data_IF_990251078782
#
_entry.id   IF_990251078782
#
_cell.length_a   1.000
_cell.length_b   1.000
_cell.length_c   1.000
_cell.angle_alpha   90.00
_cell.angle_beta   90.00
_cell.angle_gamma   90.00
#
_symmetry.space_group_name_H-M   'P 1'
#
loop_
_entity.id
_entity.type
_entity.pdbx_description
1 polymer ?
#
# COMPACT_ATOMS: atom_id res chain seq x y z
N UNK A 1 -2.97 36.78 -29.08
CA UNK A 1 -3.51 36.24 -27.51
C UNK A 1 -2.75 34.85 -27.34
N UNK A 2 -1.53 34.99 -26.41
CA UNK A 2 -0.86 34.14 -25.80
C UNK A 2 -1.49 33.33 -24.66
N UNK A 3 -2.48 32.36 -24.59
CA UNK A 3 -3.04 31.38 -23.35
C UNK A 3 -1.68 31.11 -22.90
N UNK A 4 -1.65 31.92 -21.83
CA UNK A 4 -0.71 31.38 -20.66
C UNK A 4 -1.52 29.88 -20.14
N UNK A 5 -1.39 28.02 -20.53
CA UNK A 5 -1.65 27.18 -19.68
C UNK A 5 -0.99 27.33 -18.70
N UNK A 6 -1.75 28.00 -17.26
CA UNK A 6 -1.53 27.33 -16.01
C UNK A 6 -2.08 26.22 -15.77
N UNK A 7 -0.50 25.32 -15.38
CA UNK A 7 -0.99 23.91 -15.28
C UNK A 7 -0.90 24.45 -12.95
N UNK A 8 -1.86 23.63 -12.92
CA UNK A 8 -2.13 23.07 -11.40
C UNK A 8 -1.32 21.92 -10.91
N UNK A 9 -1.03 22.35 -9.57
CA UNK A 9 -0.41 21.00 -8.96
C UNK A 9 -1.02 19.73 -8.96
N UNK A 10 -2.13 19.48 -9.38
CA UNK A 10 -2.65 18.12 -10.10
C UNK A 10 -2.08 17.73 -11.28
N UNK A 11 -1.95 18.79 -12.27
CA UNK A 11 -1.41 18.38 -13.84
C UNK A 11 -0.13 17.84 -13.85
N UNK A 12 0.76 18.71 -12.60
CA UNK A 12 2.16 18.53 -12.35
C UNK A 12 2.05 17.12 -11.58
N UNK A 13 1.37 16.43 -10.96
CA UNK A 13 1.32 15.68 -10.58
C UNK A 13 1.14 14.40 -11.11
N UNK A 14 0.31 14.09 -12.25
CA UNK A 14 0.45 13.63 -13.36
C UNK A 14 1.09 13.69 -14.34
N UNK A 15 2.00 14.22 -14.55
CA UNK A 15 2.44 14.68 -14.97
C UNK A 15 3.98 13.84 -14.52
N UNK A 16 4.39 14.02 -12.99
CA UNK A 16 5.20 12.92 -12.42
C UNK A 16 5.07 11.81 -12.90
N UNK A 17 3.89 11.37 -12.58
CA UNK A 17 3.46 10.23 -12.56
C UNK A 17 3.93 9.49 -14.51
N UNK A 18 3.37 10.33 -14.86
CA UNK A 18 3.47 10.27 -16.32
C UNK A 18 4.81 10.11 -16.79
N UNK A 19 5.74 10.62 -16.84
CA UNK A 19 7.29 11.24 -17.30
C UNK A 19 8.05 11.14 -16.10
N UNK A 20 7.48 10.81 -14.93
CA UNK A 20 8.90 10.55 -14.38
C UNK A 20 9.48 11.77 -13.25
N UNK A 21 10.39 11.35 -12.62
CA UNK A 21 10.75 12.55 -11.66
C UNK A 21 11.74 13.63 -12.37
N UNK A 22 12.45 13.36 -13.44
CA UNK A 22 13.49 14.20 -13.96
C UNK A 22 12.69 15.07 -14.80
N UNK A 23 11.66 14.44 -15.49
CA UNK A 23 10.82 15.67 -16.22
C UNK A 23 9.95 16.18 -15.34
N UNK A 24 9.61 16.16 -13.96
CA UNK A 24 8.94 17.02 -12.82
C UNK A 24 9.78 18.21 -12.18
N UNK A 25 11.15 17.32 -12.12
CA UNK A 25 12.26 18.47 -11.24
C UNK A 25 12.79 19.41 -12.41
N UNK A 26 12.74 19.32 -14.00
CA UNK A 26 12.97 20.31 -14.96
C UNK A 26 11.20 20.98 -15.32
N UNK A 27 10.55 20.64 -14.71
CA UNK A 27 9.42 21.07 -14.87
C UNK A 27 8.89 22.18 -13.63
N UNK A 28 9.40 21.58 -12.70
CA UNK A 28 9.84 22.68 -11.05
C UNK A 28 10.88 23.39 -11.35
N UNK A 29 12.16 23.32 -12.04
CA UNK A 29 12.47 23.91 -12.37
C UNK A 29 12.28 25.35 -13.24
N UNK A 30 11.47 25.05 -14.33
CA UNK A 30 10.98 25.96 -15.20
C UNK A 30 9.89 26.84 -14.62
N UNK A 31 9.23 27.04 -13.31
CA UNK A 31 9.05 28.00 -12.32
C UNK A 31 9.38 28.84 -12.09
N UNK A 32 11.05 29.20 -12.54
CA UNK A 32 11.83 30.08 -12.49
C UNK A 32 12.13 30.71 -13.08
N UNK A 33 11.94 30.10 -14.88
CA UNK A 33 11.82 30.92 -15.93
C UNK A 33 10.98 30.44 -16.98
N UNK A 34 10.65 31.12 -17.75
CA UNK A 34 10.06 30.93 -18.93
C UNK A 34 10.91 29.73 -20.14
N UNK A 35 10.13 28.62 -19.44
CA UNK A 35 10.21 27.02 -20.12
C UNK A 35 9.02 26.60 -21.06
N UNK A 36 9.66 26.80 -22.33
CA UNK A 36 8.16 26.88 -23.30
C UNK A 36 8.07 25.25 -23.65
N UNK A 37 6.92 25.47 -23.73
CA UNK A 37 6.40 23.96 -24.03
C UNK A 37 7.03 23.10 -24.85
N UNK A 38 7.90 23.64 -26.05
CA UNK A 38 8.88 22.86 -27.16
C UNK A 38 9.75 21.92 -26.08
N UNK A 39 10.88 22.98 -25.28
CA UNK A 39 11.51 22.72 -24.19
C UNK A 39 11.42 21.62 -23.36
N UNK A 40 10.10 21.15 -22.97
CA UNK A 40 9.98 20.76 -22.10
C UNK A 40 9.67 19.31 -22.95
N UNK A 41 8.72 19.07 -23.81
CA UNK A 41 8.64 17.79 -25.21
C UNK A 41 9.96 17.37 -25.47
N UNK A 42 10.57 17.92 -25.71
CA UNK A 42 12.51 17.70 -26.15
C UNK A 42 12.83 17.25 -25.14
N UNK A 43 12.71 17.61 -23.88
CA UNK A 43 13.48 16.77 -22.98
C UNK A 43 12.94 15.31 -22.14
N UNK A 44 11.20 15.20 -22.33
CA UNK A 44 10.56 14.17 -22.66
C UNK A 44 10.62 13.23 -23.65
N UNK A 45 10.85 13.46 -24.60
CA UNK A 45 11.74 12.83 -25.75
C UNK A 45 12.93 12.13 -25.26
N UNK A 46 14.02 13.66 -25.16
CA UNK A 46 15.14 12.81 -25.06
C UNK A 46 15.31 11.84 -23.61
N UNK A 47 14.30 12.09 -22.83
CA UNK A 47 14.41 10.96 -21.75
C UNK A 47 14.21 9.78 -21.98
N UNK A 48 12.51 9.73 -23.13
CA UNK A 48 12.29 8.32 -23.85
C UNK A 48 12.84 7.61 -24.57
N UNK A 49 13.97 8.33 -25.75
CA UNK A 49 15.41 8.42 -26.19
C UNK A 49 16.12 7.30 -25.58
N UNK A 50 16.81 7.78 -24.42
CA UNK A 50 17.40 7.48 -23.08
C UNK A 50 16.43 5.83 -22.40
N UNK A 51 15.77 5.97 -22.54
CA UNK A 51 15.14 5.12 -21.61
C UNK A 51 15.53 3.43 -22.40
N UNK A 52 15.57 3.84 -23.84
CA UNK A 52 15.64 2.48 -24.78
C UNK A 52 16.99 2.45 -25.73
N UNK A 53 17.94 3.49 -25.23
CA UNK A 53 19.07 3.47 -25.89
C UNK A 53 19.89 1.98 -25.52
N UNK A 54 19.91 1.42 -24.99
CA UNK A 54 20.65 0.11 -24.86
C UNK A 54 19.11 -1.23 -25.45
N UNK A 55 20.02 -2.05 -25.95
CA UNK A 55 19.35 -3.24 -25.99
C UNK A 55 18.78 -4.01 -24.74
N UNK A 56 17.55 -4.73 -24.24
CA UNK A 56 16.90 -5.07 -23.05
C UNK A 56 17.65 -6.38 -23.22
N UNK A 57 18.22 -6.63 -21.70
CA UNK A 57 18.73 -7.88 -21.41
C UNK A 57 17.57 -8.46 -20.70
N UNK A 58 16.78 -7.94 -19.67
CA UNK A 58 15.88 -8.63 -19.45
C UNK A 58 14.15 -7.74 -19.35
N UNK A 59 13.16 -8.51 -19.88
CA UNK A 59 11.81 -7.72 -19.82
C UNK A 59 11.15 -8.76 -18.55
N UNK A 60 10.53 -7.67 -17.83
CA UNK A 60 9.71 -7.81 -16.80
C UNK A 60 8.44 -7.92 -16.81
N UNK A 61 7.35 -9.17 -16.61
CA UNK A 61 6.13 -8.73 -16.76
C UNK A 61 6.13 -7.98 -15.47
N UNK A 62 5.43 -7.39 -15.06
CA UNK A 62 4.61 -6.44 -13.76
C UNK A 62 3.44 -6.44 -13.75
N UNK A 63 2.81 -8.20 -12.80
CA UNK A 63 1.12 -7.53 -12.93
C UNK A 63 0.61 -7.16 -11.91
N UNK A 64 -0.64 -6.37 -12.24
CA UNK A 64 -1.09 -5.17 -10.91
C UNK A 64 -2.63 -5.28 -10.82
N UNK A 65 -3.29 -5.38 -10.08
CA UNK A 65 -4.79 -5.50 -9.72
C UNK A 65 -5.17 -4.21 -9.89
N UNK A 66 -6.42 -3.69 -10.55
CA UNK A 66 -7.25 -2.86 -10.42
C UNK A 66 -6.78 -1.14 -10.67
N UNK A 67 -5.99 -1.52 -11.51
CA UNK A 67 -5.68 -0.21 -12.43
C UNK A 67 -4.73 -0.23 -13.68
N UNK A 68 -4.43 0.71 -14.37
CA UNK A 68 -3.23 0.70 -15.68
C UNK A 68 -2.70 1.53 -15.94
N UNK A 69 -2.17 2.01 -16.92
CA UNK A 69 -1.22 3.22 -17.56
C UNK A 69 -2.12 4.34 -17.63
N UNK A 70 -3.84 3.71 -18.39
CA UNK A 70 -4.95 4.86 -18.58
C UNK A 70 -5.81 5.09 -17.61
N UNK A 71 -5.80 4.36 -16.68
CA UNK A 71 -6.87 4.59 -15.30
C UNK A 71 -5.72 4.96 -14.47
N UNK A 72 -4.63 5.42 -14.45
CA UNK A 72 -3.77 5.48 -13.31
C UNK A 72 -4.54 6.33 -11.85
N UNK A 73 -4.58 5.75 -10.63
CA UNK A 73 -5.21 6.95 -9.79
C UNK A 73 -3.78 6.82 -8.74
N UNK A 74 -3.39 8.00 -8.20
CA UNK A 74 -2.57 8.98 -7.30
C UNK A 74 -2.11 8.12 -6.40
N UNK A 75 -3.04 7.42 -5.78
CA UNK A 75 -2.51 6.21 -4.59
C UNK A 75 -1.89 5.24 -5.04
N UNK A 76 -1.59 4.79 -6.13
CA UNK A 76 -1.06 3.42 -6.56
C UNK A 76 0.11 4.25 -7.69
N UNK A 77 0.51 5.20 -7.84
CA UNK A 77 1.16 5.63 -9.17
C UNK A 77 2.65 5.67 -8.85
N UNK A 78 3.05 4.60 -7.32
CA UNK A 78 4.37 4.03 -7.56
C UNK A 78 4.86 2.88 -7.99
N UNK A 79 4.18 2.02 -8.66
CA UNK A 79 4.42 0.98 -9.21
C UNK A 79 4.38 1.38 -10.55
N UNK A 80 3.67 2.24 -11.05
CA UNK A 80 4.43 2.91 -12.38
C UNK A 80 5.85 3.66 -12.42
N UNK A 81 5.81 4.33 -11.54
CA UNK A 81 7.21 4.76 -11.49
C UNK A 81 8.17 4.37 -10.85
N UNK A 82 8.28 3.46 -10.56
CA UNK A 82 8.94 2.08 -9.91
C UNK A 82 8.97 1.48 -11.41
N UNK A 83 8.39 1.30 -12.10
CA UNK A 83 8.87 0.79 -13.52
C UNK A 83 9.45 1.59 -14.28
N UNK A 84 8.70 2.83 -14.13
CA UNK A 84 9.65 3.75 -15.39
C UNK A 84 11.07 4.29 -14.86
N UNK A 85 11.01 4.32 -13.65
CA UNK A 85 12.61 4.72 -12.94
C UNK A 85 13.48 3.29 -13.29
N UNK A 86 13.17 2.28 -12.97
CA UNK A 86 13.58 1.22 -13.18
C UNK A 86 14.57 1.19 -15.02
N UNK A 87 13.48 1.61 -15.50
CA UNK A 87 13.91 1.84 -16.69
C UNK A 87 15.33 2.75 -17.87
N UNK A 88 14.20 3.96 -16.89
CA UNK A 88 15.84 5.20 -17.01
C UNK A 88 16.99 5.24 -16.16
N UNK A 89 16.99 4.65 -14.84
CA UNK A 89 18.06 3.97 -14.75
C UNK A 89 19.02 2.38 -14.85
N UNK A 90 18.35 2.22 -15.88
CA UNK A 90 19.35 0.93 -16.56
C UNK A 90 19.24 1.11 -18.15
N UNK A 91 19.50 2.48 -18.66
CA UNK A 91 19.41 3.08 -19.82
C UNK A 91 18.35 2.04 -21.30
N UNK A 92 17.21 1.00 -20.16
CA UNK A 92 16.73 -0.02 -20.75
C UNK A 92 17.00 -1.49 -20.99
N UNK A 93 18.04 -0.98 -20.44
CA UNK A 93 18.70 -2.77 -19.88
C UNK A 93 17.55 -3.82 -19.35
N UNK A 94 16.77 -3.41 -18.24
CA UNK A 94 15.94 -3.38 -17.92
C UNK A 94 14.65 -3.48 -18.35
N UNK A 95 13.61 -3.74 -19.35
CA UNK A 95 12.31 -3.38 -19.40
C UNK A 95 10.79 -4.03 -18.80
N UNK A 96 10.09 -3.01 -18.53
CA UNK A 96 9.09 -3.03 -17.46
C UNK A 96 7.60 -3.48 -18.44
N UNK A 97 7.66 -4.64 -18.58
CA UNK A 97 5.87 -4.78 -19.11
C UNK A 97 4.83 -4.85 -18.24
N UNK A 98 3.94 -3.48 -18.06
CA UNK A 98 3.03 -3.24 -17.19
C UNK A 98 1.75 -3.77 -17.35
N UNK A 99 1.37 -4.67 -16.98
CA UNK A 99 0.37 -5.43 -17.29
C UNK A 99 -0.60 -5.30 -16.19
N UNK A 100 -1.88 -3.92 -15.85
CA UNK A 100 -2.78 -3.55 -14.93
C UNK A 100 -3.94 -4.27 -15.30
N UNK A 101 -4.92 -3.84 -14.50
CA UNK A 101 -6.13 -4.25 -14.12
C UNK A 101 -6.65 -5.82 -14.21
N UNK A 102 -5.83 -6.55 -13.86
CA UNK A 102 -6.42 -7.71 -13.26
C UNK A 102 -5.71 -8.52 -15.09
N UNK A 103 -5.16 -7.98 -16.17
CA UNK A 103 -4.60 -8.74 -17.03
C UNK A 103 -3.63 -10.09 -17.03
N UNK A 104 -3.21 -10.34 -15.78
CA UNK A 104 -2.06 -11.51 -15.92
C UNK A 104 -2.80 -11.75 -14.86
N UNK A 105 -2.76 -11.33 -13.54
CA UNK A 105 -3.20 -11.65 -12.06
C UNK A 105 -4.09 -10.48 -11.63
N UNK A 106 -4.82 -11.61 -10.26
CA UNK A 106 -5.46 -10.43 -9.34
C UNK A 106 -5.19 -10.34 -7.87
N UNK A 107 -5.75 -9.95 -7.24
CA UNK A 107 -5.22 -9.67 -5.93
C UNK A 107 -5.06 -11.18 -5.34
N UNK A 108 -5.29 -12.13 -5.55
CA UNK A 108 -5.32 -13.36 -4.53
C UNK A 108 -4.20 -14.40 -5.43
N UNK A 109 -3.90 -14.32 -6.64
CA UNK A 109 -3.45 -15.42 -7.25
C UNK A 109 -1.92 -14.54 -7.86
N UNK A 110 -1.53 -13.20 -7.63
CA UNK A 110 -0.60 -12.77 -8.30
C UNK A 110 1.25 -13.29 -7.39
N UNK A 111 0.64 -13.91 -6.20
CA UNK A 111 1.76 -14.18 -5.56
C UNK A 111 2.39 -15.31 -6.43
N UNK A 112 1.52 -16.12 -6.02
CA UNK A 112 1.35 -17.57 -6.82
C UNK A 112 1.72 -17.88 -8.48
N UNK A 113 1.35 -16.73 -9.21
CA UNK A 113 2.04 -16.72 -10.70
C UNK A 113 3.73 -16.11 -10.58
N UNK A 114 3.61 -14.83 -9.74
CA UNK A 114 5.08 -14.80 -9.76
C UNK A 114 6.21 -15.39 -9.09
N UNK A 115 5.34 -16.53 -8.24
CA UNK A 115 6.49 -17.35 -7.81
C UNK A 115 6.75 -18.91 -9.01
N UNK A 116 5.75 -19.26 -9.73
CA UNK A 116 5.69 -19.80 -10.96
C UNK A 116 6.23 -19.01 -12.25
N UNK A 117 6.79 -17.86 -12.38
CA UNK A 117 7.81 -17.14 -13.08
C UNK A 117 6.48 -17.06 -14.44
N UNK A 118 5.03 -16.54 -14.49
CA UNK A 118 4.37 -16.49 -15.37
C UNK A 118 4.78 -14.60 -15.11
N UNK A 119 4.93 -13.70 -13.85
CA UNK A 119 5.01 -12.62 -14.17
C UNK A 119 5.83 -12.53 -12.93
N UNK A 120 7.29 -11.62 -13.35
CA UNK A 120 8.38 -11.35 -12.77
C UNK A 120 8.43 -10.44 -11.31
N UNK A 121 7.34 -9.64 -11.53
CA UNK A 121 6.93 -8.62 -10.70
C UNK A 121 5.27 -8.36 -10.59
N UNK A 122 5.22 -8.17 -9.03
CA UNK A 122 3.46 -7.82 -8.50
C UNK A 122 3.16 -7.11 -7.92
N UNK A 123 2.07 -6.43 -7.89
CA UNK A 123 1.46 -5.66 -6.95
C UNK A 123 0.38 -6.13 -6.38
N UNK A 124 0.05 -6.30 -4.72
CA UNK A 124 -1.23 -6.78 -4.07
C UNK A 124 -1.28 -6.89 -2.91
N UNK A 125 -2.47 -6.49 -2.29
CA UNK A 125 -2.20 -6.50 -0.42
C UNK A 125 -1.64 -7.46 0.20
N UNK A 126 -0.56 -7.44 1.17
CA UNK A 126 0.01 -8.11 1.98
C UNK A 126 -0.75 -9.39 2.58
N UNK A 127 -1.96 -8.94 2.62
CA UNK A 127 -3.31 -10.09 3.23
C UNK A 127 -3.25 -10.88 2.18
N UNK A 128 -3.90 -10.04 0.96
CA UNK A 128 -4.28 -11.02 -0.29
C UNK A 128 -3.25 -11.89 -0.09
N UNK A 129 -2.09 -11.37 -0.63
CA UNK A 129 -0.76 -12.21 -0.55
C UNK A 129 -0.17 -13.61 0.15
N UNK A 130 -1.03 -13.59 1.44
CA UNK A 130 -0.44 -14.39 2.71
C UNK A 130 -1.07 -15.76 2.98
N UNK A 131 -2.25 -15.67 1.15
CA UNK A 131 -2.47 -17.64 1.19
C UNK A 131 -1.71 -18.44 0.25
N UNK A 132 -1.07 -17.82 -0.47
CA UNK A 132 0.18 -18.10 -0.96
C UNK A 132 1.69 -17.83 -0.93
N UNK A 133 1.74 -17.02 0.40
CA UNK A 133 3.05 -16.83 0.97
C UNK A 133 3.15 -16.34 2.72
N UNK A 134 2.73 -17.53 3.64
CA UNK A 134 2.23 -17.38 4.40
C UNK A 134 2.93 -16.36 6.09
N UNK A 135 3.98 -16.00 5.02
CA UNK A 135 4.71 -15.51 6.11
C UNK A 135 4.57 -14.08 6.33
N UNK A 136 3.53 -13.71 5.10
CA UNK A 136 2.87 -12.04 4.86
C UNK A 136 2.20 -11.65 6.70
N UNK A 137 1.90 -12.99 7.26
CA UNK A 137 0.78 -12.94 7.93
C UNK A 137 1.52 -11.83 9.29
N UNK A 138 2.76 -12.28 9.13
CA UNK A 138 3.81 -11.11 10.22
C UNK A 138 3.31 -9.90 10.35
N UNK A 139 2.43 -9.11 8.66
CA UNK A 139 2.06 -7.83 9.32
C UNK A 139 0.56 -7.43 9.60
N UNK A 140 -0.13 -8.87 9.98
CA UNK A 140 -1.76 -8.70 9.94
C UNK A 140 -2.21 -9.47 11.43
N UNK A 141 -0.96 -9.23 12.85
CA UNK A 141 -0.88 -9.33 13.68
C UNK A 141 -1.58 -7.57 14.31
N UNK A 142 -2.30 -8.20 14.90
CA UNK A 142 -3.67 -6.51 15.27
C UNK A 142 -2.88 -5.27 16.12
N UNK A 143 -3.01 -4.22 15.93
CA UNK A 143 -2.42 -3.15 16.88
C UNK A 143 -0.83 -3.03 16.90
N UNK A 144 -0.56 -4.41 15.58
CA UNK A 144 1.56 -3.96 15.40
C UNK A 144 1.91 -2.56 15.59
N UNK A 145 1.18 -1.60 14.48
CA UNK A 145 1.64 -0.25 14.44
C UNK A 145 0.90 0.72 14.73
N UNK A 146 1.31 1.61 15.35
CA UNK A 146 0.44 2.66 15.91
C UNK A 146 -0.11 4.12 15.46
N UNK A 147 1.02 3.90 13.75
CA UNK A 147 0.36 5.11 12.87
C UNK A 147 0.74 4.62 11.61
N UNK A 148 0.56 5.62 10.60
CA UNK A 148 1.15 5.14 9.02
C UNK A 148 2.79 5.51 8.84
N UNK A 149 3.18 6.77 9.73
CA UNK A 149 4.51 6.90 9.94
C UNK A 149 5.62 5.93 10.86
N UNK A 150 5.13 5.60 11.79
CA UNK A 150 5.64 3.80 12.50
C UNK A 150 5.68 2.55 10.99
N UNK A 151 5.04 2.35 10.42
CA UNK A 151 4.71 1.19 9.24
C UNK A 151 6.04 1.93 8.22
N UNK A 152 6.43 2.86 7.89
CA UNK A 152 7.06 3.50 6.92
C UNK A 152 8.53 3.51 7.83
N UNK A 153 8.45 4.43 9.18
CA UNK A 153 9.75 3.77 9.96
C UNK A 153 10.26 2.23 9.81
N UNK A 154 9.10 1.36 10.19
CA UNK A 154 9.44 0.06 10.25
C UNK A 154 10.12 -0.11 8.99
N UNK A 155 9.53 -0.24 7.44
CA UNK A 155 9.79 -0.11 6.34
C UNK A 155 11.14 0.21 5.68
N UNK A 156 11.51 1.53 6.46
CA UNK A 156 12.71 1.99 5.66
C UNK A 156 14.23 1.34 6.88
N UNK A 157 13.74 0.44 7.90
CA UNK A 157 14.90 0.25 9.10
C UNK A 157 15.42 -1.42 8.51
N UNK A 158 16.07 -1.53 8.83
CA UNK A 158 17.02 -2.91 8.33
C UNK A 158 16.35 -4.07 9.09
N UNK A 159 15.58 -3.34 10.23
CA UNK A 159 14.77 -4.92 11.07
C UNK A 159 13.94 -5.01 9.82
N UNK A 160 13.07 -4.52 9.10
CA UNK A 160 12.28 -4.71 7.96
C UNK A 160 13.11 -5.61 7.01
N UNK A 161 14.26 -5.32 6.92
CA UNK A 161 15.17 -6.54 5.77
C UNK A 161 15.12 -7.62 6.89
N UNK A 162 15.46 -7.58 7.75
CA UNK A 162 15.94 -9.52 8.75
C UNK A 162 14.45 -9.71 8.84
N UNK A 163 13.82 -9.16 9.40
CA UNK A 163 12.35 -9.68 9.75
C UNK A 163 10.86 -9.81 9.32
N UNK A 164 11.05 -9.24 8.08
CA UNK A 164 10.15 -9.26 6.82
C UNK A 164 10.68 -9.97 5.32
N UNK A 165 11.77 -9.11 5.08
CA UNK A 165 12.22 -9.38 3.68
C UNK A 165 13.09 -10.33 3.59
N UNK A 166 13.93 -10.62 4.38
CA UNK A 166 14.88 -11.81 4.25
C UNK A 166 14.11 -13.36 4.24
N UNK A 167 13.52 -13.37 5.25
CA UNK A 167 12.48 -14.77 5.67
C UNK A 167 10.86 -14.82 4.20
N UNK A 168 10.74 -13.76 3.68
CA UNK A 168 9.96 -13.57 2.56
C UNK A 168 10.89 -14.49 1.15
N UNK A 169 12.38 -14.11 1.20
CA UNK A 169 12.71 -14.35 0.15
C UNK A 169 13.14 -15.87 0.31
N UNK A 170 13.88 -15.92 1.70
CA UNK A 170 14.09 -17.55 1.57
C UNK A 170 12.78 -18.33 1.58
N UNK A 171 12.09 -18.23 2.64
CA UNK A 171 10.56 -19.44 2.50
C UNK A 171 10.06 -19.23 0.76
N UNK A 172 9.51 -18.09 0.37
CA UNK A 172 8.46 -18.01 -0.40
C UNK A 172 9.02 -17.48 -1.99
N UNK A 173 10.12 -17.35 -1.69
CA UNK A 173 10.82 -16.97 -3.07
C UNK A 173 10.41 -15.50 -3.45
N UNK A 174 9.93 -14.89 -2.36
CA UNK A 174 9.80 -13.55 -2.58
C UNK A 174 10.37 -12.49 -2.21
N UNK A 175 10.98 -11.74 -3.35
CA UNK A 175 11.85 -10.42 -3.19
C UNK A 175 10.88 -9.00 -2.69
N UNK A 176 10.42 -8.88 -1.43
CA UNK A 176 9.55 -7.52 -1.46
C UNK A 176 10.26 -6.37 -1.39
N UNK A 177 9.71 -5.41 -2.12
CA UNK A 177 10.56 -4.45 -3.01
C UNK A 177 10.08 -2.95 -1.95
N UNK A 178 8.67 -2.18 -2.24
CA UNK A 178 8.28 -1.32 -1.72
C UNK A 178 6.75 -1.19 -1.39
N UNK A 179 5.87 -0.25 -0.62
CA UNK A 179 4.24 -0.48 -0.32
C UNK A 179 4.35 0.83 0.29
N UNK A 180 2.70 1.46 -0.10
CA UNK A 180 2.30 2.23 0.55
C UNK A 180 2.36 1.63 2.19
N UNK A 181 1.62 2.63 3.12
CA UNK A 181 1.27 2.53 4.12
C UNK A 181 -0.17 3.38 4.75
N UNK A 182 -1.09 2.19 4.45
CA UNK A 182 -2.16 2.69 5.73
C UNK A 182 -2.29 1.80 6.69
N UNK A 183 -3.51 2.43 7.63
CA UNK A 183 -3.92 1.35 9.02
C UNK A 183 -5.32 0.81 8.31
N UNK A 184 -5.94 -0.19 8.91
CA UNK A 184 -7.14 -0.74 8.36
C UNK A 184 -8.46 -0.56 9.42
N UNK A 185 -9.65 -0.26 9.17
CA UNK A 185 -10.62 -0.42 9.66
C UNK A 185 -11.65 -0.67 9.47
N UNK A 186 -12.61 -0.23 9.54
CA UNK A 186 -14.28 -0.72 9.02
C UNK A 186 -14.85 0.21 8.20
N UNK A 187 -15.38 -0.29 7.29
CA UNK A 187 -15.74 0.53 6.25
C UNK A 187 -17.61 0.37 6.32
N UNK A 188 -18.14 0.94 7.11
CA UNK A 188 -19.53 0.98 6.94
C UNK A 188 -20.78 0.85 5.97
N UNK A 189 -20.98 0.42 5.36
CA UNK A 189 -22.33 0.50 4.32
C UNK A 189 -23.29 1.73 4.52
N UNK A 190 -24.22 1.52 3.30
CA UNK A 190 -25.27 2.23 3.71
C UNK A 190 -26.34 2.39 4.10
N UNK A 191 -26.36 1.18 5.11
CA UNK A 191 -27.63 0.90 5.94
C UNK A 191 -26.84 1.40 7.29
N UNK A 192 -25.58 1.98 7.43
CA UNK A 192 -24.89 2.79 8.49
C UNK A 192 -25.45 4.36 8.28
N UNK A 193 -26.04 4.93 7.21
CA UNK A 193 -26.15 6.09 6.60
C UNK A 193 -27.27 7.03 7.66
N UNK A 194 -27.82 6.74 7.91
CA UNK A 194 -29.03 7.67 8.70
C UNK A 194 -29.02 7.70 10.06
N UNK A 195 -27.24 6.48 10.90
CA UNK A 195 -27.05 6.00 12.08
C UNK A 195 -26.17 7.20 12.25
N UNK A 196 -26.73 7.64 13.68
CA UNK A 196 -25.06 8.34 14.47
C UNK A 196 -24.11 7.85 14.01
N UNK A 197 -22.72 8.87 13.93
CA UNK A 197 -21.83 7.75 14.33
C UNK A 197 -21.07 7.23 15.20
N UNK A 198 -20.20 5.79 15.31
CA UNK A 198 -19.97 4.92 15.91
C UNK A 198 -19.00 5.69 16.60
N UNK A 199 -19.54 5.51 18.12
CA UNK A 199 -18.41 5.99 18.92
C UNK A 199 -18.09 5.19 20.02
N UNK A 200 -18.71 4.15 20.52
CA UNK A 200 -18.05 3.21 20.99
C UNK A 200 -17.67 1.63 20.30
N UNK A 201 -16.94 0.57 20.69
CA UNK A 201 -16.69 -0.32 20.07
C UNK A 201 -17.79 -1.38 19.79
N UNK A 202 -18.37 -1.54 20.99
CA UNK A 202 -19.92 -2.62 21.39
C UNK A 202 -20.88 -1.86 20.16
N UNK A 203 -21.18 -0.84 19.25
CA UNK A 203 -21.57 -0.44 18.17
C UNK A 203 -21.29 -1.39 16.55
N UNK A 204 -20.35 -1.70 16.89
CA UNK A 204 -19.80 -2.74 15.86
C UNK A 204 -19.97 -4.52 16.09
N UNK A 205 -20.40 -4.36 16.94
CA UNK A 205 -20.67 -6.03 17.65
C UNK A 205 -21.97 -6.40 16.94
N UNK A 206 -21.61 -7.78 16.50
CA UNK A 206 -22.56 -8.39 15.65
C UNK A 206 -22.38 -7.35 14.21
N UNK A 207 -21.66 -6.84 13.16
CA UNK A 207 -21.96 -6.67 11.89
C UNK A 207 -20.95 -7.32 11.11
N UNK A 208 -21.89 -7.98 9.71
CA UNK A 208 -20.98 -8.58 8.98
C UNK A 208 -20.15 -7.87 7.99
N UNK A 209 -18.80 -7.98 8.52
CA UNK A 209 -17.58 -7.13 8.07
C UNK A 209 -16.89 -7.88 6.83
N UNK A 210 -16.69 -7.90 5.38
CA UNK A 210 -15.78 -8.41 4.83
C UNK A 210 -14.38 -8.69 5.10
N UNK A 211 -13.90 -9.51 5.24
CA UNK A 211 -12.36 -9.79 5.78
C UNK A 211 -11.75 -10.38 4.56
N UNK A 212 -10.14 -10.25 4.53
CA UNK A 212 -9.38 -11.29 3.74
C UNK A 212 -9.34 -12.53 4.20
N UNK A 213 -8.99 -13.00 3.30
CA UNK A 213 -8.73 -14.98 4.28
C UNK A 213 -8.25 -15.27 5.18
N UNK A 214 -7.14 -14.37 5.69
CA UNK A 214 -6.48 -14.18 6.24
C UNK A 214 -7.00 -14.51 7.95
N UNK A 215 -6.32 -15.67 8.43
CA UNK A 215 -6.74 -16.33 9.78
C UNK A 215 -6.32 -15.41 11.13
N UNK A 216 -5.73 -14.22 10.88
CA UNK A 216 -4.87 -13.48 12.46
C UNK A 216 -6.10 -12.13 11.99
N UNK A 217 -6.28 -11.50 10.47
CA UNK A 217 -7.58 -10.56 10.38
C UNK A 217 -8.94 -11.05 10.99
N UNK A 218 -9.34 -12.59 10.41
CA UNK A 218 -10.36 -12.85 11.68
C UNK A 218 -10.00 -13.77 13.04
N UNK A 219 -9.31 -14.15 13.43
CA UNK A 219 -9.05 -13.59 15.33
C UNK A 219 -9.15 -12.40 15.82
N UNK A 220 -8.45 -11.20 14.73
CA UNK A 220 -9.16 -9.79 15.86
C UNK A 220 -10.59 -9.60 15.51
N UNK A 221 -11.24 -9.95 14.34
CA UNK A 221 -12.56 -9.52 14.31
C UNK A 221 -13.70 -10.48 15.52
N UNK A 222 -13.11 -11.84 15.74
CA UNK A 222 -13.90 -12.53 16.09
C UNK A 222 -14.01 -11.77 18.28
N UNK A 223 -12.49 -11.44 18.21
CA UNK A 223 -12.39 -10.97 19.50
C UNK A 223 -13.01 -9.54 20.03
N UNK A 224 -13.12 -8.74 18.72
CA UNK A 224 -13.76 -7.42 18.86
C UNK A 224 -15.24 -8.09 18.53
N UNK A 225 -15.69 -9.00 18.57
CA UNK A 225 -16.99 -9.80 18.32
C UNK A 225 -17.61 -9.07 17.18
N UNK A 226 -16.49 -9.02 15.98
CA UNK A 226 -17.61 -8.50 14.70
C UNK A 226 -17.85 -9.91 13.81
N UNK A 227 -18.46 -9.92 13.02
CA UNK A 227 -18.69 -11.04 12.58
C UNK A 227 -18.08 -11.25 11.09
N UNK A 228 -16.99 -11.51 11.13
CA UNK A 228 -16.00 -11.89 9.66
C UNK A 228 -16.55 -12.57 8.53
N UNK A 229 -16.66 -12.16 7.54
CA UNK A 229 -17.14 -12.50 6.25
C UNK A 229 -15.82 -12.79 5.28
N UNK A 230 -15.45 -13.78 4.36
CA UNK A 230 -14.32 -14.20 3.82
C UNK A 230 -15.19 -13.76 2.24
N UNK A 231 -14.86 -13.16 1.84
CA UNK A 231 -15.16 -12.52 0.07
C UNK A 231 -13.95 -12.20 -0.11
N UNK A 232 -13.99 -12.41 -1.90
CA UNK A 232 -12.70 -11.95 -2.69
C UNK A 232 -13.11 -10.27 -2.39
N UNK A 233 -11.87 -9.51 -2.74
CA UNK A 233 -12.03 -8.33 -2.68
C UNK A 233 -12.76 -7.75 -3.76
N UNK A 234 -13.00 -8.29 -5.07
CA UNK A 234 -13.36 -7.82 -6.19
C UNK A 234 -14.91 -7.86 -6.48
N UNK A 235 -15.29 -9.19 -4.91
CA UNK A 235 -16.88 -8.85 -5.17
C UNK A 235 -17.19 -8.36 -3.69
N UNK A 236 -16.14 -7.39 -3.00
CA UNK A 236 -16.59 -6.75 -1.97
C UNK A 236 -17.45 -5.55 -2.10
N UNK A 237 -17.72 -4.62 -3.69
CA UNK A 237 -18.69 -3.67 -4.08
C UNK A 237 -20.15 -4.14 -3.91
N UNK A 238 -20.11 -5.55 -4.52
CA UNK A 238 -21.85 -5.91 -5.12
C UNK A 238 -21.80 -6.33 -3.45
N UNK A 239 -21.39 -6.90 -2.39
CA UNK A 239 -21.53 -7.48 -0.99
C UNK A 239 -22.34 -6.76 -0.36
N UNK A 240 -21.65 -5.53 -0.58
CA UNK A 240 -22.07 -3.88 0.23
C UNK A 240 -23.28 -3.85 -0.77
N UNK A 241 -23.10 -3.99 -1.91
CA UNK A 241 -24.84 -3.04 -2.25
C UNK A 241 -25.78 -3.51 -2.21
N UNK A 242 -25.42 -5.05 -2.38
CA UNK A 242 -27.17 -6.16 -2.22
C UNK A 242 -27.16 -5.88 -0.54
N UNK A 243 -26.83 -5.77 0.58
CA UNK A 243 -26.20 -5.77 2.06
C UNK A 243 -26.09 -7.09 2.36
N UNK A 244 -25.61 -8.09 1.61
CA UNK A 244 -25.42 -9.74 2.16
C UNK A 244 -24.19 -9.12 3.42
N UNK A 245 -23.50 -7.83 3.48
CA UNK A 245 -22.33 -7.41 4.65
C UNK A 245 -22.71 -6.13 4.57
N UNK A 246 -22.57 -5.68 6.02
CA UNK A 246 -22.38 -4.45 6.61
C UNK A 246 -21.94 -3.24 6.40
N UNK A 247 -20.13 -3.98 6.18
CA UNK A 247 -19.61 -3.42 6.33
C UNK A 247 -18.09 -4.34 5.73
N UNK A 248 -16.61 -3.94 5.22
CA UNK A 248 -15.94 -4.18 4.90
C UNK A 248 -14.17 -3.79 5.88
N UNK A 249 -13.95 -4.93 6.37
CA UNK A 249 -12.42 -4.55 6.80
C UNK A 249 -11.45 -4.31 5.67
N UNK A 250 -10.78 -2.74 6.12
CA UNK A 250 -10.08 -2.39 4.81
C UNK A 250 -9.62 -0.84 5.01
N UNK A 251 -8.99 -0.31 4.35
CA UNK A 251 -8.77 1.32 4.42
C UNK A 251 -9.06 2.18 3.55
N UNK A 252 -8.81 3.44 3.74
CA UNK A 252 -9.51 4.28 3.19
C UNK A 252 -9.00 4.75 2.00
N UNK A 253 -8.11 4.36 1.37
CA UNK A 253 -7.85 4.45 -0.20
C UNK A 253 -7.90 3.35 -0.61
N UNK A 254 -8.59 2.87 -0.06
CA UNK A 254 -9.08 0.88 -1.10
C UNK A 254 -10.36 1.19 -1.06
N UNK A 255 -11.13 1.90 -0.38
CA UNK A 255 -12.39 2.20 -0.49
C UNK A 255 -12.07 3.20 -2.15
N UNK A 256 -11.52 4.54 -1.92
CA UNK A 256 -11.58 5.23 -3.16
C UNK A 256 -11.23 4.68 -4.42
N UNK A 257 -9.93 3.85 -4.72
CA UNK A 257 -9.77 3.54 -5.34
C UNK A 257 -10.53 2.06 -5.97
N UNK A 258 -11.18 1.53 -5.22
CA UNK A 258 -12.39 0.35 -5.84
C UNK A 258 -13.81 1.10 -6.24
N UNK A 259 -13.85 2.23 -6.30
CA UNK A 259 -14.91 2.88 -6.29
C UNK A 259 -16.30 2.60 -5.64
N UNK A 260 -16.21 2.02 -3.99
CA UNK A 260 -16.69 1.85 -3.03
C UNK A 260 -17.46 2.83 -2.12
N UNK A 261 -17.02 4.51 -2.40
CA UNK A 261 -17.16 5.12 -1.76
C UNK A 261 -19.22 5.55 -2.17
N UNK A 262 -19.79 5.33 -2.74
CA UNK A 262 -21.06 5.41 -3.50
C UNK A 262 -21.88 4.73 -2.46
N UNK A 263 -21.31 3.33 -1.66
CA UNK A 263 -22.04 2.44 -1.03
C UNK A 263 -21.12 2.43 0.36
N UNK A 264 -20.29 3.18 0.40
CA UNK A 264 -19.81 3.19 2.03
C UNK A 264 -20.69 4.57 2.56
N UNK A 265 -20.99 5.20 3.76
CA UNK A 265 -21.38 6.00 4.94
C UNK A 265 -20.55 6.22 5.96
N UNK A 266 -19.79 5.12 6.34
CA UNK A 266 -18.66 5.65 8.13
C UNK A 266 -17.82 4.90 7.44
N UNK A 267 -16.56 5.38 7.76
CA UNK A 267 -15.15 4.81 7.60
C UNK A 267 -14.80 5.03 9.00
N UNK A 268 -15.08 3.96 9.53
CA UNK A 268 -14.52 4.10 10.88
C UNK A 268 -12.97 3.34 11.56
N UNK A 269 -12.15 4.22 12.11
CA UNK A 269 -10.39 4.51 12.01
C UNK A 269 -10.10 3.69 13.32
N UNK A 270 -10.30 2.45 13.10
CA UNK A 270 -10.32 1.69 13.90
C UNK A 270 -8.68 1.42 14.35
N UNK A 271 -7.63 1.47 13.05
CA UNK A 271 -6.38 1.02 13.05
C UNK A 271 -5.98 -0.16 13.39
N UNK A 272 -6.34 -0.98 13.93
CA UNK A 272 -6.05 -2.52 14.28
C UNK A 272 -5.70 -3.32 13.23
N UNK A 273 -5.41 -3.52 11.79
CA UNK A 273 -4.29 -4.06 10.83
C UNK A 273 -3.23 -2.85 10.19
N UNK A 274 -2.46 -3.37 9.90
CA UNK A 274 -1.54 -3.15 8.66
C UNK A 274 -2.28 -3.01 7.15
N UNK A 275 -2.27 -2.15 6.53
CA UNK A 275 -3.17 -1.55 5.64
C UNK A 275 -2.12 -1.79 4.40
N UNK A 276 -1.21 -2.32 3.98
CA UNK A 276 -0.38 -1.83 2.66
C UNK A 276 -0.64 -3.46 1.63
N UNK A 277 -0.51 -2.24 0.23
CA UNK A 277 -0.37 -2.59 -0.86
C UNK A 277 0.98 -2.85 -1.44
N UNK A 278 2.18 -4.09 -1.62
CA UNK A 278 3.23 -3.81 -1.77
C UNK A 278 3.75 -4.55 -3.23
N UNK A 279 4.75 -3.75 -3.67
CA UNK A 279 5.47 -4.50 -4.83
C UNK A 279 6.50 -5.13 -4.38
N UNK A 280 6.85 -6.62 -5.09
CA UNK A 280 7.66 -7.58 -4.69
C UNK A 280 7.85 -8.25 -6.32
N UNK A 281 9.03 -8.87 -6.12
CA UNK A 281 9.15 -9.86 -7.32
C UNK A 281 9.73 -11.32 -7.04
N UNK A 282 10.00 -11.82 -7.96
CA UNK A 282 10.36 -13.40 -8.05
C UNK A 282 11.77 -13.31 -7.53
N UNK A 283 12.25 -13.94 -6.13
CA UNK A 283 13.18 -13.77 -5.67
C UNK A 283 14.63 -14.80 -7.04
N UNK A 284 14.17 -15.70 -7.55
CA UNK A 284 15.57 -16.72 -7.89
C UNK A 284 15.63 -15.54 -9.58
N UNK A 285 14.31 -14.88 -9.96
CA UNK A 285 14.64 -13.89 -11.08
C UNK A 285 15.35 -12.77 -10.87
N UNK A 286 15.21 -12.05 -9.76
CA UNK A 286 16.58 -10.89 -8.85
C UNK A 286 17.47 -11.50 -8.40
N UNK A 287 17.84 -12.31 -8.05
CA UNK A 287 18.91 -13.48 -8.10
C UNK A 287 20.09 -13.62 -9.33
N UNK A 288 19.34 -13.63 -10.49
CA UNK A 288 20.03 -14.31 -11.99
C UNK A 288 20.09 -12.91 -12.49
N UNK A 289 20.10 -11.87 -12.25
CA UNK A 289 20.25 -10.34 -12.89
C UNK A 289 21.57 -10.16 -12.20
N UNK A 290 22.37 -9.53 -12.98
CA UNK A 290 23.68 -8.65 -12.86
C UNK A 290 23.61 -7.63 -11.20
N UNK A 291 24.51 -8.04 -10.64
CA UNK A 291 25.00 -7.40 -9.75
C UNK A 291 24.60 -5.77 -9.87
N UNK A 292 24.76 -4.98 -10.72
CA UNK A 292 25.03 -3.62 -11.12
C UNK A 292 23.51 -3.68 -11.51
N UNK A 293 22.62 -4.22 -11.90
CA UNK A 293 20.90 -4.10 -11.71
C UNK A 293 20.58 -4.82 -11.29
N UNK A 294 20.85 -5.49 -10.06
CA UNK A 294 20.36 -5.50 -8.55
C UNK A 294 20.48 -4.37 -8.05
N UNK A 295 21.51 -3.37 -8.15
CA UNK A 295 21.29 -2.60 -7.36
C UNK A 295 20.37 -1.39 -7.80
N UNK A 296 19.95 -1.53 -9.18
CA UNK A 296 19.84 -0.90 -9.83
C UNK A 296 18.38 -0.72 -9.49
N UNK A 297 18.06 -2.37 -9.52
CA UNK A 297 16.06 -2.45 -9.02
C UNK A 297 15.97 -2.40 -7.78
N UNK A 298 17.33 -2.30 -6.65
CA UNK A 298 17.07 -1.70 -5.40
C UNK A 298 16.54 -0.23 -5.09
N UNK A 299 17.61 0.38 -5.67
CA UNK A 299 17.42 1.81 -5.68
C UNK A 299 15.92 2.62 -6.16
N UNK A 300 15.93 1.89 -6.99
CA UNK A 300 14.58 2.23 -7.94
C UNK A 300 12.96 1.25 -6.99
N UNK A 301 13.30 0.55 -6.03
CA UNK A 301 12.44 0.31 -5.10
C UNK A 301 12.36 1.19 -3.82
N UNK A 302 13.81 1.90 -3.87
CA UNK A 302 14.01 2.61 -2.64
C UNK A 302 13.09 3.87 -3.19
N UNK A 303 13.33 4.52 -4.37
CA UNK A 303 12.72 5.60 -4.81
C UNK A 303 11.31 5.57 -5.11
N UNK A 304 10.63 4.92 -5.24
CA UNK A 304 9.61 4.27 -5.46
C UNK A 304 8.47 4.38 -3.67
N UNK A 305 9.76 3.73 -2.68
CA UNK A 305 9.02 3.98 -1.46
C UNK A 305 8.88 5.68 -0.89
N UNK A 306 9.84 6.16 -1.39
CA UNK A 306 9.77 7.38 -0.91
C UNK A 306 8.88 8.04 -1.70
N UNK A 307 8.86 8.58 -2.95
CA UNK A 307 7.41 8.46 -3.99
C UNK A 307 6.30 8.37 -3.44
N UNK A 308 5.80 6.99 -2.82
CA UNK A 308 4.53 6.38 -2.27
C UNK A 308 4.35 7.16 -1.18
N UNK A 309 5.46 7.53 -0.20
CA UNK A 309 5.31 7.85 1.23
C UNK A 309 4.66 9.75 0.77
N UNK A 310 4.92 10.40 -0.04
CA UNK A 310 4.62 11.53 -0.41
C UNK A 310 3.36 11.44 -0.59
N UNK A 311 2.93 10.95 -2.36
CA UNK A 311 1.82 10.74 -3.05
C UNK A 311 0.56 10.21 -2.62
N UNK A 312 0.84 9.24 -1.45
CA UNK A 312 -0.05 8.32 -0.82
C UNK A 312 -0.86 9.81 0.22
N UNK A 313 0.28 9.88 0.94
CA UNK A 313 -0.26 10.91 2.14
C UNK A 313 -1.02 12.11 1.39
N UNK A 314 -0.72 12.61 0.29
CA UNK A 314 -1.35 13.55 -0.36
C UNK A 314 -2.58 13.35 -0.94
N UNK A 315 -2.48 12.11 -1.33
CA UNK A 315 -4.05 11.26 -1.97
C UNK A 315 -5.34 11.19 -0.76
N UNK A 316 -4.81 10.59 0.57
CA UNK A 316 -5.49 10.50 1.42
C UNK A 316 -6.41 12.27 1.51
N UNK A 317 -5.36 13.04 2.11
CA UNK A 317 -5.51 14.21 2.20
C UNK A 317 -7.05 15.43 1.05
N UNK A 318 -5.70 14.92 0.13
CA UNK A 318 -6.70 15.99 -0.98
C UNK A 318 -7.56 15.46 -1.89
N UNK A 319 -7.43 14.13 -2.05
CA UNK A 319 -7.95 13.12 -3.26
C UNK A 319 -9.03 12.71 -2.85
N UNK A 320 -8.92 11.79 -1.35
CA UNK A 320 -9.75 10.84 -0.78
C UNK A 320 -10.92 11.57 0.24
N UNK A 321 -10.51 12.52 0.80
CA UNK A 321 -11.08 13.04 2.15
C UNK A 321 -10.90 12.38 3.43
N UNK A 322 -9.66 11.27 2.98
CA UNK A 322 -9.97 10.59 4.45
C UNK A 322 -8.97 11.65 5.81
N UNK A 323 -10.22 12.73 6.64
CA UNK A 323 -9.79 13.35 7.25
C UNK A 323 -11.53 13.82 8.09
N UNK A 324 -11.16 13.75 9.35
CA UNK A 324 -12.79 14.24 10.17
C UNK A 324 -12.73 15.97 10.32
N UNK A 325 -13.54 16.42 10.21
CA UNK A 325 -14.76 16.29 8.93
C UNK A 325 -13.75 16.19 6.94
N UNK A 326 -13.84 15.36 5.93
CA UNK A 326 -13.67 14.64 5.10
C UNK A 326 -13.60 16.38 4.28
N UNK A 327 -12.48 16.85 3.80
CA UNK A 327 -12.60 18.19 3.29
C UNK A 327 -13.41 18.38 2.18
N UNK A 328 -13.94 19.46 1.76
CA UNK A 328 -14.71 19.47 0.19
C UNK A 328 -14.40 19.34 -0.96
N UNK A 329 -15.14 18.49 -1.95
CA UNK A 329 -14.70 18.72 -3.08
C UNK A 329 -14.01 17.39 -3.07
N UNK A 330 -13.39 16.51 -2.12
CA UNK A 330 -13.11 15.53 -2.15
C UNK A 330 -13.78 14.24 -1.98
N UNK A 331 -13.81 13.09 -2.47
CA UNK A 331 -14.45 11.55 -2.28
C UNK A 331 -15.63 11.60 -1.70
N UNK A 332 -14.89 11.53 -0.49
CA UNK A 332 -15.60 11.09 0.81
C UNK A 332 -16.77 12.18 0.98
N UNK A 333 -15.83 13.23 0.82
CA UNK A 333 -16.96 14.48 0.84
C UNK A 333 -18.28 14.38 0.03
N UNK A 334 -18.15 14.00 -0.88
CA UNK A 334 -19.10 14.31 -2.69
C UNK A 334 -19.83 12.78 -1.84
N UNK A 335 -19.42 12.06 -1.92
CA UNK A 335 -20.53 11.04 -1.37
C UNK A 335 -20.77 10.71 0.10
N UNK A 336 -21.27 11.84 0.94
CA UNK A 336 -21.25 12.09 2.03
C UNK A 336 -20.22 10.92 3.37
N UNK A 337 -19.18 10.42 3.08
CA UNK A 337 -18.57 9.18 3.70
C UNK A 337 -18.24 10.18 5.40
N UNK A 338 -18.14 9.82 6.21
CA UNK A 338 -18.10 10.14 7.02
C UNK A 338 -16.78 9.44 7.89
N UNK A 339 -15.86 10.17 7.96
CA UNK A 339 -14.40 9.57 8.84
C UNK A 339 -14.87 9.55 10.45
N UNK A 340 -14.57 8.22 10.94
CA UNK A 340 -14.94 8.63 12.03
C UNK A 340 -13.74 7.63 13.31
N UNK A 341 -13.55 8.53 14.31
CA UNK A 341 -12.08 8.11 15.08
C UNK A 341 -12.85 7.97 16.59
N UNK A 342 -12.56 6.86 17.16
CA UNK A 342 -13.28 6.44 18.36
C UNK A 342 -12.81 6.97 19.06
N UNK A 343 -12.72 7.56 20.55
CA UNK A 343 -12.62 8.44 21.60
C UNK A 343 -11.19 6.92 21.51
N UNK A 344 -10.10 8.08 22.69
CA UNK A 344 -8.70 7.16 23.54
C UNK A 344 -8.86 6.26 23.64
N UNK A 345 -10.08 5.88 25.11
CA UNK A 345 -10.76 5.07 25.85
C UNK A 345 -11.11 3.74 24.94
N UNK A 346 -11.75 4.02 23.84
CA UNK A 346 -12.74 2.68 23.21
C UNK A 346 -11.20 1.78 22.28
N UNK A 347 -10.11 3.56 22.10
CA UNK A 347 -9.19 2.37 20.96
C UNK A 347 -8.19 1.39 21.75
N UNK A 348 -8.49 2.33 23.36
CA UNK A 348 -7.13 1.37 24.56
C UNK A 348 -8.07 0.12 24.89
N UNK A 349 -9.22 0.22 24.89
CA UNK A 349 -10.20 -0.88 24.56
C UNK A 349 -10.07 -2.18 23.71
N UNK A 350 -10.43 -1.76 22.64
CA UNK A 350 -10.02 -2.54 21.43
C UNK A 350 -8.65 -2.92 20.87
N UNK A 351 -7.44 -2.53 21.57
CA UNK A 351 -5.89 -2.84 21.69
C UNK A 351 -5.90 -3.75 22.78
N UNK A 352 -6.97 -3.87 24.23
CA UNK A 352 -6.22 -4.68 25.08
C UNK A 352 -7.29 -5.63 24.99
N UNK A 353 -8.50 -5.82 24.04
CA UNK A 353 -9.10 -7.02 24.00
C UNK A 353 -8.15 -7.89 22.98
N UNK A 354 -7.84 -7.17 21.51
CA UNK A 354 -7.26 -7.87 20.38
C UNK A 354 -5.82 -7.60 20.06
N UNK A 355 -5.30 -7.18 21.06
CA UNK A 355 -3.82 -6.57 21.00
C UNK A 355 -2.57 -8.39 21.21
N UNK A 356 -1.70 -8.81 20.33
CA UNK A 356 -1.02 -9.84 21.07
C UNK A 356 -0.26 -9.54 22.09
N UNK A 357 0.25 -8.42 22.40
CA UNK A 357 0.73 -7.50 23.95
C UNK A 357 -0.33 -7.61 24.89
N UNK A 358 -1.53 -7.49 24.83
CA UNK A 358 -2.32 -7.49 26.04
C UNK A 358 -3.18 -9.17 26.07
N UNK A 359 -2.97 -9.90 24.69
CA UNK A 359 -3.94 -10.48 25.09
C UNK A 359 -3.27 -11.73 24.29
N UNK A 360 -2.60 -12.43 24.79
CA UNK A 360 -1.46 -13.20 24.01
C UNK A 360 -1.92 -14.38 23.02
N UNK A 361 -2.82 -15.50 24.21
CA UNK A 361 -3.59 -16.77 23.87
C UNK A 361 -3.86 -16.66 22.36
N UNK A 362 -4.81 -15.87 21.94
CA UNK A 362 -5.07 -16.38 20.49
C UNK A 362 -4.50 -16.42 19.90
N UNK A 363 -3.29 -15.69 20.05
CA UNK A 363 -1.88 -15.84 18.66
C UNK A 363 -0.70 -16.74 18.50
N UNK A 364 -0.86 -17.26 20.04
CA UNK A 364 -0.14 -17.73 20.48
C UNK A 364 0.36 -19.14 18.43
N UNK A 365 -0.34 -19.75 18.26
CA UNK A 365 0.24 -20.86 17.20
C UNK A 365 0.78 -19.80 15.93
N UNK A 366 0.36 -18.84 15.90
CA UNK A 366 1.11 -18.09 14.58
C UNK A 366 1.85 -16.94 15.20
N UNK A 367 2.28 -16.69 16.21
CA UNK A 367 3.62 -16.25 16.94
C UNK A 367 4.52 -17.13 17.05
N UNK A 368 4.48 -18.59 17.42
CA UNK A 368 5.10 -19.65 17.60
C UNK A 368 6.20 -19.62 15.92
N UNK A 369 4.91 -19.72 15.14
CA UNK A 369 5.27 -20.41 13.85
C UNK A 369 5.99 -19.21 13.37
N UNK A 370 5.78 -18.26 13.06
CA UNK A 370 6.00 -16.74 12.45
C UNK A 370 7.08 -16.53 13.10
N UNK A 371 7.49 -16.44 13.99
CA UNK A 371 9.13 -16.22 15.18
C UNK A 371 9.58 -17.84 14.77
N UNK A 372 9.50 -18.72 14.60
CA UNK A 372 10.53 -20.06 14.02
C UNK A 372 11.05 -19.62 13.13
N UNK A 373 10.14 -19.54 12.11
CA UNK A 373 10.35 -18.76 10.27
C UNK A 373 10.86 -17.80 10.46
N UNK A 374 10.98 -17.03 11.69
CA UNK A 374 12.09 -15.55 11.36
C UNK A 374 13.45 -15.96 12.22
N UNK A 375 13.52 -17.68 12.32
CA UNK A 375 14.90 -17.58 13.31
C UNK A 375 14.78 -17.83 14.61
N UNK A 376 13.43 -18.16 15.12
CA UNK A 376 13.30 -18.50 16.65
C UNK A 376 13.39 -16.90 17.69
N UNK A 377 12.78 -15.91 16.78
CA UNK A 377 12.37 -14.85 17.72
C UNK A 377 10.91 -14.48 17.85
N UNK A 378 10.61 -13.87 18.97
CA UNK A 378 9.25 -13.64 19.30
C UNK A 378 8.73 -11.81 17.54
N UNK A 379 8.74 -12.49 16.73
CA UNK A 379 8.28 -11.67 15.52
C UNK A 379 7.64 -10.61 15.99
N UNK A 380 6.31 -10.54 17.04
CA UNK A 380 5.57 -9.78 17.01
C UNK A 380 6.26 -8.52 17.88
N UNK A 381 6.67 -8.73 18.82
CA UNK A 381 7.50 -7.86 19.72
C UNK A 381 8.30 -7.58 19.26
N UNK A 382 9.09 -8.26 18.23
CA UNK A 382 10.66 -7.38 17.59
C UNK A 382 9.85 -6.43 17.01
N UNK A 383 9.30 -6.49 15.57
CA UNK A 383 8.22 -5.55 15.08
C UNK A 383 7.96 -4.82 15.69
N UNK A 384 6.77 -4.80 17.01
CA UNK A 384 6.18 -3.99 17.45
C UNK A 384 6.94 -2.84 18.42
N UNK A 385 8.09 -3.66 18.77
CA UNK A 385 9.08 -2.53 19.54
C UNK A 385 9.64 -1.38 18.55
N UNK A 386 10.29 -1.70 17.32
CA UNK A 386 10.25 -1.20 16.31
C UNK A 386 9.57 0.05 15.25
N UNK A 387 8.40 -0.32 15.78
CA UNK A 387 7.22 0.16 15.47
C UNK A 387 6.64 1.88 16.30
N UNK A 388 7.33 1.04 17.66
CA UNK A 388 7.48 2.10 18.46
C UNK A 388 8.70 3.26 19.22
N UNK A 389 9.39 3.24 17.96
CA UNK A 389 10.60 4.23 18.05
C UNK A 389 10.53 5.53 18.02
N UNK A 390 9.69 5.49 16.63
CA UNK A 390 9.21 6.95 17.02
C UNK A 390 7.33 7.25 17.91
N UNK A 391 7.00 8.81 17.72
CA UNK A 391 6.07 9.36 18.26
C UNK A 391 4.74 8.79 17.19
N UNK A 392 3.49 8.21 17.86
CA UNK A 392 2.82 8.01 17.04
C UNK A 392 2.10 9.29 16.50
N UNK A 393 1.68 9.76 16.80
CA UNK A 393 1.39 11.25 16.25
C UNK A 393 2.36 12.40 15.01
N UNK A 394 3.66 11.33 14.98
CA UNK A 394 4.45 11.95 13.73
C UNK A 394 4.47 12.44 12.09
N UNK A 395 4.19 13.02 12.17
CA UNK A 395 3.92 13.04 10.75
C UNK A 395 5.02 12.17 9.76
N UNK A 396 3.75 11.79 8.80
CA UNK A 396 4.31 10.57 7.69
C UNK A 396 5.37 11.44 6.89
N UNK A 397 5.04 12.47 6.65
CA UNK A 397 6.27 12.98 5.56
C UNK A 397 7.77 13.39 6.39
N UNK A 398 7.76 13.34 7.70
CA UNK A 398 8.77 13.74 8.25
C UNK A 398 9.62 12.29 8.84
N UNK A 399 9.03 11.18 8.45
CA UNK A 399 9.72 9.71 8.28
C UNK A 399 10.73 10.18 7.76
N UNK A 400 11.84 9.99 8.14
CA UNK A 400 13.24 10.02 7.26
C UNK A 400 13.72 8.67 6.50
N UNK A 401 13.97 8.71 5.10
CA UNK A 401 14.03 7.89 4.22
C UNK A 401 15.06 6.86 4.55
N UNK A 402 15.24 5.54 4.29
CA UNK A 402 16.46 4.90 4.55
C UNK A 402 16.87 3.75 3.35
N UNK A 403 17.77 3.37 3.23
CA UNK A 403 18.19 2.02 2.36
C UNK A 403 18.07 1.06 3.23
N UNK A 404 17.11 0.60 3.57
CA UNK A 404 16.80 -0.91 4.20
C UNK A 404 17.87 -2.10 4.09
N UNK A 405 18.71 -2.34 3.28
CA UNK A 405 19.11 -3.23 2.47
C UNK A 405 20.87 -2.76 2.56
N UNK A 406 21.81 -1.35 2.87
CA UNK A 406 22.49 -1.32 2.93
C UNK A 406 22.36 -0.81 4.70
N UNK A 407 23.94 -1.58 4.77
CA UNK A 407 24.52 -1.29 6.41
C UNK A 407 24.50 0.51 6.51
N UNK A 408 24.39 0.74 7.44
CA UNK A 408 24.30 2.60 8.25
C UNK A 408 25.69 2.67 8.20
#
# INVERSE_FOLDING_TARGET
MRQSLQFSRRDLGRLAAQFGWTSTLLALGGLVGPVTLPRLAQAAEATANRRFSKPAKHTFKFGASGFNEQNLQIQKSGQLFFARDLEDRTDGEIRVEFLGSNQICGQLDCVQKTQQEITQIFSASTQNSAGNAPYYNVLDFAFMFPSRASQYHFFYSQASQKLLREPLKRRHNIQFLFTHCELRGIMLGKKWADRPNVTKLEQLAGTKNRVTGTQLGRIAMELLKLNPVPIAWEETLDGLRQGLIDGAETWMGAVAYANMTPVVSQAVDLRFFCGTEHTAMNAKVFDRVEGRLQDAIMESAYTAQVHVQGTHEAALHEVIGATNPPRPGTLFHKHGVRVVELPAEEMKKAEDIASPMSNPEPWKVWRDRLGEWAGGVDIYKEIHAVAREIPADKPVVNVEPRRWWKSA
#
